data_IF_422686162908
#
_entry.id   IF_422686162908
#
_cell.length_a   1.000
_cell.length_b   1.000
_cell.length_c   1.000
_cell.angle_alpha   90.00
_cell.angle_beta   90.00
_cell.angle_gamma   90.00
#
_symmetry.space_group_name_H-M   'P 1'
#
loop_
_entity.id
_entity.type
_entity.pdbx_description
1 polymer ?
#
# COMPACT_ATOMS: atom_id res chain seq x y z
N UNK A 1 -40.08 -77.97 -17.43
CA UNK A 1 -40.98 -78.27 -16.50
C UNK A 1 -39.45 -77.86 -15.04
N UNK A 2 -39.27 -76.82 -14.42
CA UNK A 2 -38.73 -76.47 -13.42
C UNK A 2 -36.99 -76.75 -13.62
N UNK A 3 -36.38 -75.40 -13.03
CA UNK A 3 -36.59 -74.17 -11.92
C UNK A 3 -35.00 -73.79 -12.20
N UNK A 4 -34.72 -72.72 -12.37
CA UNK A 4 -34.23 -71.54 -11.48
C UNK A 4 -32.92 -71.06 -10.81
N UNK A 5 -32.30 -70.41 -10.70
CA UNK A 5 -31.07 -69.53 -9.75
C UNK A 5 -29.95 -69.34 -10.45
N UNK A 6 -30.09 -68.08 -10.91
CA UNK A 6 -28.47 -66.84 -10.35
C UNK A 6 -26.85 -67.24 -10.82
N UNK A 7 -26.76 -66.29 -11.50
CA UNK A 7 -25.62 -65.87 -11.08
C UNK A 7 -24.92 -64.86 -12.60
N UNK A 8 -25.24 -64.16 -12.03
CA UNK A 8 -23.83 -62.67 -12.17
C UNK A 8 -22.99 -62.36 -12.81
N UNK A 9 -23.67 -61.59 -13.81
CA UNK A 9 -21.97 -60.70 -14.12
C UNK A 9 -22.84 -59.02 -14.17
N UNK A 10 -22.31 -58.77 -13.38
CA UNK A 10 -22.25 -56.94 -12.93
C UNK A 10 -20.77 -56.30 -13.40
N UNK A 11 -21.45 -55.47 -14.54
CA UNK A 11 -20.68 -54.34 -14.78
C UNK A 11 -20.47 -53.54 -13.87
N UNK A 12 -18.83 -53.42 -13.76
CA UNK A 12 -18.94 -52.19 -12.71
C UNK A 12 -18.51 -50.86 -13.49
N UNK A 13 -18.57 -49.97 -14.08
CA UNK A 13 -18.26 -48.94 -14.37
C UNK A 13 -17.48 -48.14 -13.17
N UNK A 14 -16.54 -47.98 -13.21
CA UNK A 14 -15.49 -47.36 -12.23
C UNK A 14 -15.73 -45.63 -12.39
N UNK A 15 -16.63 -45.09 -11.43
CA UNK A 15 -16.78 -43.53 -12.03
C UNK A 15 -15.59 -42.62 -10.58
N UNK A 16 -14.95 -41.79 -11.35
CA UNK A 16 -13.91 -41.16 -10.59
C UNK A 16 -14.85 -39.87 -10.42
N UNK A 17 -14.83 -39.75 -8.66
CA UNK A 17 -15.07 -39.09 -7.93
C UNK A 17 -14.50 -37.59 -8.53
N UNK A 18 -15.05 -36.91 -9.19
CA UNK A 18 -14.99 -35.67 -9.45
C UNK A 18 -14.84 -34.39 -8.05
N UNK A 19 -13.35 -34.16 -7.93
CA UNK A 19 -13.51 -33.45 -6.51
C UNK A 19 -13.07 -31.64 -6.94
N UNK A 20 -14.76 -31.28 -6.77
CA UNK A 20 -14.99 -29.82 -6.95
C UNK A 20 -14.10 -29.11 -6.14
N UNK A 21 -13.27 -28.05 -6.00
CA UNK A 21 -12.88 -27.33 -4.68
C UNK A 21 -14.03 -26.21 -4.32
N UNK A 22 -13.95 -26.68 -3.34
CA UNK A 22 -15.00 -25.56 -2.75
C UNK A 22 -14.56 -24.34 -2.74
N UNK A 23 -15.46 -22.80 -3.31
CA UNK A 23 -14.80 -21.50 -3.55
C UNK A 23 -15.38 -21.06 -2.55
N UNK A 24 -15.82 -21.11 -1.33
CA UNK A 24 -16.55 -20.63 -0.07
C UNK A 24 -15.56 -20.34 0.76
N UNK A 25 -14.33 -19.85 0.42
CA UNK A 25 -13.18 -19.20 1.29
C UNK A 25 -12.73 -17.77 0.93
N UNK A 26 -13.41 -17.27 0.01
CA UNK A 26 -13.24 -15.60 -0.33
C UNK A 26 -14.31 -14.87 0.13
N UNK A 27 -15.52 -15.12 0.61
CA UNK A 27 -16.39 -14.25 0.56
C UNK A 27 -16.51 -13.59 1.70
N UNK A 28 -15.92 -13.88 3.02
CA UNK A 28 -15.51 -13.25 4.67
C UNK A 28 -14.85 -12.28 4.82
N UNK A 29 -13.93 -12.23 3.92
CA UNK A 29 -12.99 -11.08 4.20
C UNK A 29 -13.59 -9.52 3.66
N UNK A 30 -14.65 -9.38 3.28
CA UNK A 30 -14.87 -8.12 2.11
C UNK A 30 -16.10 -7.40 3.45
N UNK A 31 -16.46 -8.07 4.30
CA UNK A 31 -16.81 -7.60 5.31
C UNK A 31 -16.29 -6.14 6.23
N UNK A 32 -15.11 -6.95 6.62
CA UNK A 32 -14.17 -6.45 7.35
C UNK A 32 -13.30 -5.70 6.71
N UNK A 33 -12.89 -5.43 5.27
CA UNK A 33 -12.43 -4.47 4.52
C UNK A 33 -12.89 -3.39 4.49
N UNK A 34 -14.12 -3.70 3.72
CA UNK A 34 -15.59 -2.17 4.06
C UNK A 34 -15.11 -1.58 5.40
N UNK A 35 -15.60 -2.28 6.38
CA UNK A 35 -15.67 -2.04 7.97
C UNK A 35 -14.28 -1.11 8.00
N UNK A 36 -13.10 -1.36 8.00
CA UNK A 36 -11.65 -1.14 8.10
C UNK A 36 -11.23 0.59 7.17
N UNK A 37 -12.04 0.74 5.76
CA UNK A 37 -12.46 2.05 4.66
C UNK A 37 -13.23 2.84 4.95
N UNK A 38 -14.65 2.40 5.74
CA UNK A 38 -14.84 3.15 6.40
C UNK A 38 -14.67 4.18 7.69
N UNK A 39 -13.89 3.32 8.73
CA UNK A 39 -13.14 3.81 9.60
C UNK A 39 -11.85 4.73 9.51
N UNK A 40 -11.32 4.24 8.06
CA UNK A 40 -10.28 5.03 7.65
C UNK A 40 -11.45 6.53 6.74
N UNK A 41 -11.94 6.40 6.30
CA UNK A 41 -12.34 7.56 5.69
C UNK A 41 -13.07 8.35 7.17
N UNK A 42 -13.78 8.02 7.90
CA UNK A 42 -14.06 8.56 8.89
C UNK A 42 -12.97 9.43 9.97
N UNK A 43 -12.11 9.15 9.80
CA UNK A 43 -10.78 9.71 10.57
C UNK A 43 -10.13 10.64 9.24
N UNK A 44 -10.22 10.86 8.35
CA UNK A 44 -10.03 11.96 7.41
C UNK A 44 -10.90 12.71 7.21
N UNK A 45 -12.30 12.48 7.26
CA UNK A 45 -13.67 13.86 6.69
C UNK A 45 -13.18 14.71 8.44
N UNK A 46 -13.03 13.87 9.84
CA UNK A 46 -13.04 14.91 10.98
C UNK A 46 -11.50 15.32 11.08
N UNK A 47 -10.82 15.41 10.22
CA UNK A 47 -9.67 16.21 10.48
C UNK A 47 -9.33 17.61 9.64
N UNK A 48 -10.34 17.50 8.76
CA UNK A 48 -10.74 18.87 7.65
C UNK A 48 -11.79 19.63 8.60
N UNK A 49 -12.39 19.29 9.03
CA UNK A 49 -13.96 20.29 9.90
C UNK A 49 -13.47 21.30 10.80
N UNK A 50 -12.27 20.52 11.59
CA UNK A 50 -11.88 21.03 13.06
C UNK A 50 -11.21 22.41 13.21
N UNK A 51 -10.46 22.19 11.59
CA UNK A 51 -9.76 23.55 11.72
C UNK A 51 -10.06 24.89 11.42
N UNK A 52 -11.47 25.08 11.35
CA UNK A 52 -12.49 26.38 11.34
C UNK A 52 -12.99 27.13 12.03
N UNK A 53 -12.85 26.65 13.12
CA UNK A 53 -13.46 27.42 14.49
C UNK A 53 -12.74 27.60 16.03
N UNK A 54 -11.99 27.97 15.51
CA UNK A 54 -10.91 28.67 16.75
C UNK A 54 -11.22 29.94 17.06
N UNK A 55 -12.21 30.44 18.45
CA UNK A 55 -12.24 31.43 19.06
C UNK A 55 -11.02 31.22 20.10
N UNK A 56 -10.45 32.13 20.74
CA UNK A 56 -9.90 32.06 22.17
C UNK A 56 -10.55 31.59 23.37
N UNK A 57 -10.64 29.97 23.41
CA UNK A 57 -11.42 29.47 24.80
C UNK A 57 -10.49 28.56 25.01
N UNK A 58 -9.98 28.11 25.95
CA UNK A 58 -9.16 27.39 26.59
C UNK A 58 -9.00 26.12 26.14
N UNK A 59 -7.95 25.38 26.31
CA UNK A 59 -7.47 23.88 25.40
C UNK A 59 -8.51 23.12 26.26
N UNK A 60 -9.56 22.48 26.34
CA UNK A 60 -10.49 21.64 26.84
C UNK A 60 -10.30 20.37 25.69
N UNK A 61 -9.86 19.64 25.35
CA UNK A 61 -10.06 18.65 24.72
C UNK A 61 -10.89 18.00 25.15
N UNK A 62 -12.41 17.66 24.60
CA UNK A 62 -13.53 16.53 25.24
C UNK A 62 -13.34 16.21 24.58
N UNK A 63 -13.07 14.21 24.81
CA UNK A 63 -13.23 13.58 24.11
C UNK A 63 -14.56 12.96 24.90
N UNK A 64 -15.84 11.97 24.56
CA UNK A 64 -16.92 11.28 24.68
C UNK A 64 -16.49 10.06 25.58
N UNK A 65 -16.65 10.13 26.84
CA UNK A 65 -15.86 9.48 28.42
C UNK A 65 -15.03 9.87 28.81
N UNK A 66 -13.75 10.42 28.51
CA UNK A 66 -12.52 11.36 28.96
C UNK A 66 -12.71 13.05 29.29
N UNK A 67 -13.07 13.60 30.50
CA UNK A 67 -12.76 15.13 30.58
C UNK A 67 -11.62 15.07 31.40
N UNK A 68 -10.57 15.59 30.47
CA UNK A 68 -9.03 15.90 31.08
C UNK A 68 -9.05 17.05 31.27
N UNK A 69 -9.33 17.39 33.13
CA UNK A 69 -9.48 18.47 33.57
C UNK A 69 -8.07 19.17 33.96
N UNK A 70 -7.66 20.02 33.41
CA UNK A 70 -6.27 20.57 33.40
C UNK A 70 -6.27 21.68 34.58
N UNK A 71 -6.93 21.59 35.99
CA UNK A 71 -6.80 22.17 37.01
C UNK A 71 -6.63 21.36 38.13
N UNK A 72 -5.60 21.64 39.12
CA UNK A 72 -5.63 20.71 40.31
C UNK A 72 -5.00 19.17 40.61
N UNK A 73 -4.32 18.63 39.34
CA UNK A 73 -4.77 17.98 38.95
C UNK A 73 -3.08 17.21 39.97
N UNK A 74 -3.29 16.11 40.40
CA UNK A 74 -2.39 15.20 41.64
C UNK A 74 -1.42 14.66 40.55
N UNK A 75 -0.18 14.55 40.69
CA UNK A 75 0.62 13.93 40.13
C UNK A 75 0.75 12.43 39.21
N UNK A 76 -0.30 11.62 39.69
CA UNK A 76 -0.69 10.89 38.92
C UNK A 76 -1.33 11.13 38.01
N UNK A 77 -2.39 12.14 37.82
CA UNK A 77 -3.32 11.98 36.71
C UNK A 77 -2.93 13.03 35.00
N UNK A 78 -1.80 13.90 36.36
CA UNK A 78 -1.11 14.46 35.03
C UNK A 78 -0.01 13.72 34.04
N UNK A 79 0.44 12.30 34.52
CA UNK A 79 1.09 11.32 34.00
C UNK A 79 -0.12 10.07 33.40
N UNK A 80 -1.46 10.35 33.64
CA UNK A 80 -2.33 9.32 32.90
C UNK A 80 -2.80 10.58 31.33
N UNK A 81 -3.10 11.69 31.70
CA UNK A 81 -2.95 12.45 30.15
C UNK A 81 -2.02 12.66 29.39
N UNK A 82 -0.54 12.60 29.72
CA UNK A 82 0.55 12.67 29.39
C UNK A 82 0.51 11.46 28.41
N UNK A 83 0.32 9.90 29.07
CA UNK A 83 0.25 9.17 28.57
C UNK A 83 -1.17 9.01 27.51
N UNK A 84 -2.08 9.57 27.18
CA UNK A 84 -2.70 9.20 26.19
C UNK A 84 -2.53 9.98 25.24
N UNK A 85 -2.04 11.83 25.42
CA UNK A 85 -1.29 12.53 24.50
C UNK A 85 -0.19 11.31 23.53
N UNK A 86 0.72 11.10 24.44
CA UNK A 86 1.81 10.42 23.72
C UNK A 86 1.42 9.48 22.95
N UNK A 87 0.28 8.71 23.47
CA UNK A 87 -0.87 7.75 22.38
C UNK A 87 -1.11 8.15 20.84
N UNK A 88 -1.86 9.46 21.44
CA UNK A 88 -2.47 9.79 20.27
C UNK A 88 -1.73 10.44 19.25
N UNK A 89 -0.28 11.17 19.61
CA UNK A 89 0.59 11.00 18.64
C UNK A 89 1.35 10.18 18.07
N UNK A 90 1.68 9.08 18.80
CA UNK A 90 2.44 7.81 17.95
C UNK A 90 0.91 7.29 17.15
N UNK A 91 0.14 7.39 17.29
CA UNK A 91 -1.14 6.77 16.75
C UNK A 91 -1.44 7.77 15.38
N UNK A 92 -1.37 8.91 15.33
CA UNK A 92 -1.70 9.85 13.80
C UNK A 92 -0.39 9.86 13.10
N UNK A 93 1.10 9.13 13.39
CA UNK A 93 1.66 8.75 12.66
C UNK A 93 1.87 7.75 12.04
N UNK A 94 0.95 6.51 12.95
CA UNK A 94 1.25 5.13 12.54
C UNK A 94 0.79 4.85 10.98
N UNK A 95 0.15 5.49 9.92
CA UNK A 95 -0.43 5.45 8.98
C UNK A 95 0.56 5.99 7.93
N UNK A 96 1.60 6.51 7.70
CA UNK A 96 2.52 7.47 7.56
C UNK A 96 3.76 5.99 7.23
N UNK A 97 4.05 5.99 8.78
CA UNK A 97 5.51 4.46 8.71
C UNK A 97 4.84 2.92 8.38
N UNK A 98 3.44 3.34 8.56
CA UNK A 98 2.87 1.73 7.62
C UNK A 98 2.86 1.67 6.23
N UNK A 99 2.65 3.20 5.74
CA UNK A 99 2.64 3.43 4.59
C UNK A 99 4.41 3.18 3.42
N UNK A 100 4.95 3.69 4.30
CA UNK A 100 6.67 3.69 4.09
C UNK A 100 7.18 2.55 4.16
N UNK A 101 6.99 1.18 4.87
CA UNK A 101 7.54 0.17 5.27
C UNK A 101 6.88 -0.89 4.18
N UNK A 102 6.10 -0.34 3.41
CA UNK A 102 5.30 -1.43 2.26
C UNK A 102 5.17 -0.84 0.97
N UNK A 103 4.94 -1.67 0.02
CA UNK A 103 5.28 -1.53 -1.35
C UNK A 103 4.04 0.04 -1.92
N UNK A 104 3.68 0.69 -0.96
CA UNK A 104 2.69 2.00 -1.29
C UNK A 104 3.27 2.82 -2.36
N UNK A 105 4.80 3.30 -1.42
CA UNK A 105 6.02 4.35 -2.37
C UNK A 105 6.04 4.18 -3.75
N UNK A 106 6.79 2.95 -4.30
CA UNK A 106 6.93 2.88 -5.13
C UNK A 106 5.32 2.87 -6.41
N UNK A 107 4.26 2.11 -5.86
CA UNK A 107 2.94 2.28 -6.32
C UNK A 107 2.65 3.66 -6.19
N UNK A 108 2.59 4.69 -5.59
CA UNK A 108 1.60 5.69 -5.56
C UNK A 108 2.54 6.41 -6.80
N UNK A 109 3.72 6.66 -6.59
CA UNK A 109 4.35 7.38 -7.55
C UNK A 109 4.77 7.74 -8.90
N UNK A 110 4.57 5.92 -9.34
CA UNK A 110 4.34 5.29 -10.71
C UNK A 110 2.84 5.71 -11.04
N UNK A 111 2.11 5.75 -10.88
CA UNK A 111 0.80 6.23 -11.12
C UNK A 111 0.68 7.36 -11.09
N UNK A 112 1.56 7.89 -10.06
CA UNK A 112 1.48 9.86 -9.86
C UNK A 112 2.37 10.11 -11.81
N UNK A 113 3.61 9.42 -11.87
CA UNK A 113 4.17 9.85 -12.81
C UNK A 113 3.57 9.62 -14.25
N UNK A 114 2.92 8.75 -14.40
CA UNK A 114 1.76 8.58 -15.58
C UNK A 114 0.07 9.35 -15.61
N UNK A 115 0.05 9.79 -14.59
CA UNK A 115 -1.11 10.84 -14.57
C UNK A 115 -0.17 12.27 -15.39
N UNK A 116 1.21 12.62 -14.95
CA UNK A 116 1.82 13.46 -15.46
C UNK A 116 2.18 13.39 -17.10
N UNK A 117 2.71 12.50 -17.53
CA UNK A 117 2.92 11.85 -18.68
C UNK A 117 1.68 12.00 -19.70
N UNK A 118 0.21 11.78 -19.00
CA UNK A 118 -0.56 12.24 -19.76
C UNK A 118 -1.04 13.27 -20.47
N UNK A 119 -0.87 14.16 -19.25
CA UNK A 119 -0.48 15.55 -19.77
C UNK A 119 -2.01 16.05 -19.02
N UNK A 120 -3.02 15.36 -18.49
CA UNK A 120 -4.30 15.58 -17.83
C UNK A 120 -3.95 16.30 -16.45
N UNK A 121 -5.03 17.21 -16.89
CA UNK A 121 -4.97 18.10 -15.42
C UNK A 121 -6.28 17.58 -14.59
N UNK A 122 -5.65 16.81 -13.31
CA UNK A 122 -6.02 16.02 -12.20
C UNK A 122 -6.84 15.21 -12.24
N UNK A 123 -6.87 15.35 -13.56
CA UNK A 123 -7.47 13.41 -13.92
C UNK A 123 -6.44 12.24 -14.19
N UNK A 124 -6.60 11.21 -13.49
CA UNK A 124 -7.25 10.78 -12.26
C UNK A 124 -7.03 11.87 -10.82
N UNK A 125 -8.51 11.67 -10.32
CA UNK A 125 -7.89 12.65 -9.18
C UNK A 125 -7.42 12.12 -7.97
N UNK A 126 -6.53 12.96 -7.37
CA UNK A 126 -5.33 12.20 -6.23
C UNK A 126 -6.33 11.14 -5.10
N UNK A 127 -7.30 11.24 -5.08
CA UNK A 127 -7.88 10.14 -4.01
C UNK A 127 -7.92 9.33 -5.09
N UNK A 128 -8.39 9.18 -6.33
CA UNK A 128 -8.61 7.88 -6.70
C UNK A 128 -7.14 7.29 -7.01
N UNK A 129 -6.13 7.84 -7.47
CA UNK A 129 -4.51 7.04 -7.15
C UNK A 129 -4.32 6.65 -6.26
N UNK A 130 -4.59 7.17 -5.14
CA UNK A 130 -4.16 6.87 -3.44
C UNK A 130 -5.01 5.62 -3.40
N UNK A 131 -6.40 5.62 -3.83
CA UNK A 131 -7.28 4.38 -3.81
C UNK A 131 -6.56 3.21 -4.20
N UNK A 132 -6.38 3.53 -5.15
CA UNK A 132 -5.47 2.32 -6.50
C UNK A 132 -3.99 2.11 -5.47
N UNK A 133 -3.60 2.78 -5.50
CA UNK A 133 -2.34 2.77 -4.65
C UNK A 133 -2.47 1.55 -3.76
N UNK A 134 -3.46 1.92 -2.52
CA UNK A 134 -3.52 1.50 -1.63
C UNK A 134 -4.16 0.06 -1.76
N UNK A 135 -5.01 -0.41 -2.63
CA UNK A 135 -5.74 -1.93 -3.06
C UNK A 135 -4.12 -2.59 -3.80
N UNK A 136 -3.60 -1.90 -4.69
CA UNK A 136 -2.74 -2.63 -5.24
C UNK A 136 -1.51 -2.98 -4.23
N UNK A 137 -1.24 -1.91 -3.41
CA UNK A 137 -0.62 -2.45 -2.16
C UNK A 137 -1.21 -3.51 -1.41
N UNK A 138 -2.35 -3.55 -0.84
CA UNK A 138 -3.05 -4.63 -0.23
C UNK A 138 -2.82 -6.12 -1.38
N UNK A 139 -2.77 -5.96 -2.70
CA UNK A 139 -2.82 -7.34 -3.42
C UNK A 139 -1.13 -7.52 -3.00
N UNK A 140 -0.60 -6.71 -3.22
CA UNK A 140 1.07 -6.89 -3.54
C UNK A 140 1.67 -7.90 -2.24
N UNK A 141 1.18 -7.02 -0.90
CA UNK A 141 1.53 -7.51 0.35
C UNK A 141 1.04 -8.61 0.98
N UNK A 142 -0.39 -9.19 0.49
CA UNK A 142 -0.77 -10.13 0.59
C UNK A 142 -0.36 -11.02 1.70
N UNK A 143 0.95 -12.12 0.67
CA UNK A 143 1.60 -12.83 1.86
C UNK A 143 2.27 -12.07 3.15
N UNK A 144 2.99 -11.31 3.08
CA UNK A 144 3.44 -10.55 3.73
C UNK A 144 2.06 -10.41 5.53
N UNK A 145 0.99 -10.41 4.85
CA UNK A 145 0.35 -9.58 5.59
C UNK A 145 -0.55 -11.17 6.37
N UNK A 146 -0.43 -12.00 5.44
CA UNK A 146 -1.23 -13.06 6.05
C UNK A 146 -0.04 -14.41 6.96
N UNK A 147 1.81 -13.66 7.08
CA UNK A 147 2.16 -14.45 8.15
C UNK A 147 2.27 -13.31 8.94
N UNK A 148 2.16 -12.17 9.13
CA UNK A 148 2.10 -11.48 10.52
C UNK A 148 0.68 -11.16 11.24
N UNK A 149 -0.59 -12.06 10.19
CA UNK A 149 -1.72 -12.44 10.74
C UNK A 149 -1.88 -13.59 11.68
N UNK A 150 -1.06 -14.82 10.82
CA UNK A 150 -0.73 -15.94 11.42
C UNK A 150 0.16 -16.35 12.75
N UNK A 151 1.34 -15.06 12.87
CA UNK A 151 2.62 -15.46 13.72
C UNK A 151 2.63 -14.39 14.69
N UNK A 152 1.61 -13.40 14.13
CA UNK A 152 1.27 -12.51 15.54
C UNK A 152 0.20 -12.06 15.99
N UNK A 153 -0.59 -11.63 15.09
CA UNK A 153 -2.19 -11.28 15.39
C UNK A 153 -3.26 -12.15 16.03
N UNK A 154 -2.85 -13.63 15.33
CA UNK A 154 -4.09 -14.43 15.62
C UNK A 154 -3.61 -15.06 17.32
N UNK A 155 -1.73 -15.43 17.65
CA UNK A 155 -2.07 -15.34 19.12
C UNK A 155 -1.65 -14.69 20.07
N UNK A 156 -1.84 -13.17 19.99
CA UNK A 156 -2.14 -12.03 20.43
C UNK A 156 -3.84 -12.48 20.71
N UNK A 157 -4.40 -11.94 19.78
CA UNK A 157 -6.07 -12.51 20.50
C UNK A 157 -6.95 -13.76 21.11
N UNK A 158 -6.07 -14.50 20.57
CA UNK A 158 -6.28 -15.68 21.47
C UNK A 158 -5.93 -16.29 23.10
N UNK A 159 -5.20 -14.69 23.32
CA UNK A 159 -4.03 -14.78 24.47
C UNK A 159 -3.04 -15.79 24.82
N UNK A 160 -2.63 -16.54 23.80
CA UNK A 160 -0.88 -17.14 23.82
C UNK A 160 0.56 -16.63 23.37
N UNK A 161 -0.01 -15.37 23.15
CA UNK A 161 1.12 -14.14 23.31
C UNK A 161 0.77 -12.87 23.98
N UNK A 162 1.81 -12.48 24.72
CA UNK A 162 1.93 -10.92 24.97
C UNK A 162 2.16 -10.11 24.12
N UNK A 163 1.52 -9.01 24.26
CA UNK A 163 1.74 -7.55 23.25
C UNK A 163 3.23 -7.73 22.83
N UNK A 164 4.28 -7.16 23.41
CA UNK A 164 5.54 -7.50 23.42
C UNK A 164 6.05 -8.34 22.23
N UNK A 165 5.54 -9.62 22.52
CA UNK A 165 6.19 -10.62 21.39
C UNK A 165 5.55 -10.56 20.23
N UNK A 166 4.20 -10.39 20.25
CA UNK A 166 3.36 -10.38 19.22
C UNK A 166 3.74 -9.13 17.86
N UNK A 167 4.52 -7.63 18.91
CA UNK A 167 4.93 -6.57 18.10
C UNK A 167 6.51 -7.57 17.53
N UNK A 168 7.17 -8.09 17.94
CA UNK A 168 8.48 -8.69 17.88
C UNK A 168 8.12 -9.71 16.35
N UNK A 169 7.69 -10.30 16.43
CA UNK A 169 6.73 -11.32 15.27
C UNK A 169 6.38 -10.35 14.39
N UNK A 170 5.29 -9.73 14.78
CA UNK A 170 4.59 -8.99 13.24
C UNK A 170 5.70 -8.37 12.41
N UNK A 171 7.03 -7.84 12.91
CA UNK A 171 7.62 -6.83 12.23
C UNK A 171 8.94 -7.83 11.49
N UNK A 172 9.32 -9.18 11.83
CA UNK A 172 9.69 -9.70 11.12
C UNK A 172 9.28 -10.24 9.61
N UNK A 173 8.32 -10.59 9.29
CA UNK A 173 7.74 -10.50 7.80
C UNK A 173 7.75 -9.19 7.31
N UNK A 174 7.76 -7.67 7.58
CA UNK A 174 7.66 -7.00 6.85
C UNK A 174 8.92 -6.68 6.75
N UNK A 175 10.09 -7.03 7.77
CA UNK A 175 11.32 -6.83 7.46
C UNK A 175 12.27 -7.35 6.67
N UNK A 176 11.64 -8.93 6.37
CA UNK A 176 12.51 -9.88 5.32
C UNK A 176 11.19 -9.42 4.16
N UNK A 177 10.13 -8.68 4.02
CA UNK A 177 10.08 -7.98 2.58
C UNK A 177 10.72 -6.85 2.28
N UNK A 178 10.93 -5.58 3.47
CA UNK A 178 12.00 -4.67 3.22
C UNK A 178 13.60 -5.18 2.65
N UNK A 179 14.05 -6.35 3.05
CA UNK A 179 15.26 -6.39 2.85
C UNK A 179 15.59 -6.98 1.42
N UNK A 180 14.49 -8.10 0.92
CA UNK A 180 13.70 -8.66 -0.49
C UNK A 180 13.99 -7.40 -1.49
N UNK A 181 13.39 -6.30 -1.44
CA UNK A 181 13.42 -4.86 -1.63
C UNK A 181 14.43 -3.95 -2.24
N UNK A 182 14.96 -3.99 -0.84
CA UNK A 182 16.16 -3.05 -0.71
C UNK A 182 17.42 -3.29 -1.59
N UNK A 183 17.96 -2.59 -2.11
CA UNK A 183 19.14 -2.41 -3.47
C UNK A 183 20.36 -2.60 -2.05
N UNK A 184 21.18 -3.77 -2.27
CA UNK A 184 22.81 -3.82 -1.51
C UNK A 184 23.36 -2.29 -1.70
N UNK A 185 23.40 -1.71 -2.48
CA UNK A 185 24.07 0.06 -2.38
C UNK A 185 23.52 0.75 -1.62
N UNK A 186 22.23 0.61 -1.64
CA UNK A 186 21.30 1.91 -0.81
C UNK A 186 21.70 1.43 0.67
N UNK A 187 21.60 0.08 1.03
CA UNK A 187 22.08 -0.36 2.18
C UNK A 187 22.83 0.08 2.61
N UNK A 188 23.89 -0.35 2.01
CA UNK A 188 25.43 -0.27 2.50
C UNK A 188 25.90 1.52 2.30
N UNK A 189 25.26 2.86 2.02
CA UNK A 189 25.28 3.78 2.03
C UNK A 189 24.35 4.35 3.46
N UNK A 190 23.56 3.52 3.50
CA UNK A 190 22.93 3.69 5.19
C UNK A 190 23.44 3.58 6.22
N UNK A 191 24.38 1.76 5.99
CA UNK A 191 25.18 1.70 7.63
C UNK A 191 26.64 2.93 7.30
N UNK A 192 27.00 3.16 6.13
CA UNK A 192 28.18 3.72 6.38
C UNK A 192 27.79 5.11 7.00
N UNK A 193 26.88 5.65 6.56
CA UNK A 193 26.19 7.08 7.03
C UNK A 193 26.22 7.27 8.47
N UNK A 194 25.59 6.01 9.00
CA UNK A 194 25.40 5.33 10.50
C UNK A 194 26.27 5.19 11.49
N UNK A 195 27.86 4.97 10.61
CA UNK A 195 28.94 4.46 11.10
C UNK A 195 29.02 3.42 12.05
N UNK A 196 27.74 2.41 11.33
CA UNK A 196 27.95 1.72 12.27
C UNK A 196 28.78 0.17 12.06
N UNK A 197 28.74 -0.52 12.97
CA UNK A 197 29.75 -1.47 12.69
C UNK A 197 29.77 -2.42 11.31
N UNK A 198 30.45 -3.11 10.54
CA UNK A 198 30.04 -3.57 8.93
C UNK A 198 29.03 -4.78 9.34
N UNK A 199 27.79 -4.65 9.04
CA UNK A 199 27.05 -6.16 9.12
C UNK A 199 27.88 -7.58 8.52
N UNK A 200 27.55 -8.85 9.27
CA UNK A 200 28.13 -9.43 8.70
C UNK A 200 27.36 -10.35 7.91
N UNK A 201 25.91 -10.21 8.69
CA UNK A 201 24.46 -10.51 7.53
C UNK A 201 23.57 -9.65 7.71
N UNK A 202 22.70 -9.70 6.83
CA UNK A 202 21.44 -8.64 6.50
C UNK A 202 20.58 -9.17 7.84
N UNK A 203 20.75 -10.00 8.60
CA UNK A 203 19.82 -10.12 10.21
C UNK A 203 20.58 -9.00 11.07
N UNK A 204 21.61 -8.06 10.66
CA UNK A 204 22.42 -7.66 11.88
C UNK A 204 22.02 -5.86 12.17
N UNK A 205 21.11 -5.69 10.50
CA UNK A 205 21.39 -4.45 10.01
C UNK A 205 19.68 -3.94 10.96
N UNK A 206 20.14 -2.94 11.32
CA UNK A 206 18.92 -1.96 12.67
C UNK A 206 17.63 -1.77 11.71
N UNK A 207 16.52 -1.78 11.87
CA UNK A 207 15.19 -1.16 11.55
C UNK A 207 15.64 0.56 11.09
N UNK A 208 16.28 1.03 11.92
CA UNK A 208 16.86 2.50 11.84
C UNK A 208 17.02 2.84 10.40
N UNK A 209 18.16 1.68 9.93
CA UNK A 209 18.72 1.63 8.90
C UNK A 209 18.07 1.24 7.27
N UNK A 210 17.41 0.47 8.09
CA UNK A 210 16.83 -0.32 6.85
C UNK A 210 15.46 0.26 5.87
N UNK A 211 14.54 0.52 6.75
CA UNK A 211 13.44 1.72 6.66
C UNK A 211 14.02 2.92 5.70
N UNK A 212 15.29 4.05 5.85
CA UNK A 212 15.50 4.64 4.86
C UNK A 212 16.29 4.48 3.81
N UNK A 213 16.72 2.98 3.84
CA UNK A 213 17.48 2.53 2.88
C UNK A 213 16.34 2.01 1.82
N UNK A 214 15.44 1.16 2.25
CA UNK A 214 14.43 0.80 1.64
C UNK A 214 13.48 1.88 0.53
N UNK A 215 13.35 2.67 1.34
CA UNK A 215 12.59 4.20 0.58
C UNK A 215 13.08 4.48 -0.26
N UNK A 216 14.24 4.90 -0.52
CA UNK A 216 15.26 5.16 -1.01
C UNK A 216 15.47 4.41 -2.15
N UNK A 217 15.18 2.65 -2.06
CA UNK A 217 15.74 1.62 -3.58
C UNK A 217 14.14 1.73 -3.98
N UNK A 218 12.85 1.92 -2.91
CA UNK A 218 11.69 2.30 -3.86
C UNK A 218 11.34 3.58 -4.79
N UNK A 219 11.75 4.56 -3.97
CA UNK A 219 12.10 6.00 -4.94
C UNK A 219 12.52 5.52 -5.96
N UNK A 220 13.98 5.23 -6.13
CA UNK A 220 14.69 4.98 -7.26
C UNK A 220 14.01 4.35 -8.65
N UNK A 221 13.37 2.74 -8.01
CA UNK A 221 12.80 1.78 -8.45
C UNK A 221 11.75 2.89 -9.43
N UNK A 222 10.85 3.23 -8.78
CA UNK A 222 9.59 3.96 -9.19
C UNK A 222 10.38 5.40 -9.89
N UNK A 223 10.70 6.34 -10.17
CA UNK A 223 11.88 7.45 -10.76
C UNK A 223 11.72 6.34 -12.49
N UNK A 224 12.41 5.11 -12.11
CA UNK A 224 12.84 4.59 -12.88
C UNK A 224 11.90 4.11 -14.28
N UNK A 225 10.78 3.23 -13.58
CA UNK A 225 9.48 2.37 -13.83
C UNK A 225 8.81 4.09 -14.62
N UNK A 226 8.79 5.04 -13.89
CA UNK A 226 8.07 6.09 -14.61
C UNK A 226 8.89 7.06 -15.47
N UNK A 227 10.09 7.33 -15.37
CA UNK A 227 11.01 7.85 -16.58
C UNK A 227 10.79 6.81 -18.00
N UNK A 228 10.85 5.60 -17.73
CA UNK A 228 9.83 4.50 -19.04
C UNK A 228 9.05 4.68 -19.41
N UNK A 229 8.13 4.62 -18.55
CA UNK A 229 6.75 4.86 -18.93
C UNK A 229 6.58 6.36 -19.76
N UNK A 230 6.95 7.30 -19.38
CA UNK A 230 7.33 8.68 -19.38
C UNK A 230 7.47 8.93 -20.91
N UNK A 231 8.43 8.11 -21.72
CA UNK A 231 9.41 7.97 -23.07
C UNK A 231 8.19 8.11 -24.36
N UNK A 232 7.40 7.30 -24.03
CA UNK A 232 6.42 7.37 -25.34
C UNK A 232 5.75 8.45 -25.69
N UNK A 233 5.06 9.11 -24.38
CA UNK A 233 4.29 10.47 -24.28
C UNK A 233 5.31 11.66 -24.52
N UNK A 234 6.48 11.75 -24.09
CA UNK A 234 7.30 12.76 -24.94
C UNK A 234 7.49 12.30 -26.00
N UNK A 235 7.63 11.38 -27.02
CA UNK A 235 7.90 11.56 -28.11
C UNK A 235 6.47 11.77 -28.97
N UNK A 236 5.31 11.92 -28.50
CA UNK A 236 4.09 12.24 -28.97
C UNK A 236 4.39 13.90 -28.67
N UNK A 237 4.63 14.42 -27.80
CA UNK A 237 4.55 16.07 -27.70
C UNK A 237 5.38 16.24 -28.41
N UNK A 238 7.08 16.00 -28.75
CA UNK A 238 8.10 16.68 -29.76
C UNK A 238 7.79 16.62 -31.13
N UNK A 239 6.80 15.24 -31.57
CA UNK A 239 6.54 15.17 -32.88
C UNK A 239 5.57 15.88 -33.16
N UNK A 240 4.22 15.93 -31.89
CA UNK A 240 3.43 17.25 -32.12
C UNK A 240 3.65 18.24 -32.50
N UNK A 241 4.35 18.57 -31.43
CA UNK A 241 5.11 20.51 -31.43
C UNK A 241 5.95 20.60 -32.59
N UNK A 242 6.90 19.57 -33.39
CA UNK A 242 7.53 20.01 -34.55
C UNK A 242 6.65 20.13 -35.84
N UNK A 243 5.64 19.15 -35.62
CA UNK A 243 4.74 19.33 -36.74
C UNK A 243 3.82 21.12 -37.25
N UNK A 244 3.30 20.79 -35.81
CA UNK A 244 2.89 22.21 -35.13
C UNK A 244 3.15 23.41 -35.67
N UNK A 245 4.70 23.53 -35.36
CA UNK A 245 5.77 24.82 -35.62
C UNK A 245 5.76 24.40 -37.74
N UNK A 246 6.28 23.57 -38.11
CA UNK A 246 6.38 23.83 -39.60
C UNK A 246 4.89 23.75 -40.27
N UNK A 247 3.75 24.05 -39.77
CA UNK A 247 2.66 24.64 -39.90
C UNK A 247 2.79 25.77 -39.39
N UNK A 248 3.08 26.46 -38.90
CA UNK A 248 3.21 27.72 -38.81
C UNK A 248 2.23 28.36 -37.99
N UNK A 249 1.71 27.30 -36.55
CA UNK A 249 0.94 27.38 -35.71
C UNK A 249 1.61 27.90 -34.35
N UNK A 250 2.48 29.07 -34.02
CA UNK A 250 2.51 29.26 -33.00
C UNK A 250 2.00 29.73 -31.74
N UNK A 251 0.70 29.60 -32.04
CA UNK A 251 0.04 30.34 -30.73
C UNK A 251 -0.57 29.20 -29.97
N UNK A 252 -0.51 28.35 -31.09
CA UNK A 252 -1.43 26.80 -30.17
C UNK A 252 -0.46 26.20 -29.03
N UNK A 253 -0.94 25.96 -27.91
CA UNK A 253 -0.47 25.16 -27.27
C UNK A 253 0.18 23.58 -27.86
N UNK A 254 0.96 23.20 -28.09
CA UNK A 254 1.28 21.64 -28.64
C UNK A 254 0.72 20.71 -27.49
N UNK A 255 0.59 20.93 -25.87
CA UNK A 255 0.01 20.50 -25.14
C UNK A 255 -1.57 19.78 -25.71
N UNK A 256 -2.21 20.76 -26.30
CA UNK A 256 -3.62 20.76 -26.68
C UNK A 256 -3.87 19.73 -27.41
N UNK A 257 -2.97 20.08 -28.68
CA UNK A 257 -3.26 19.19 -29.81
C UNK A 257 -2.45 17.45 -29.18
N UNK A 258 -1.35 17.01 -28.55
CA UNK A 258 -1.22 15.80 -28.16
C UNK A 258 -1.96 14.91 -26.97
N UNK A 259 -2.51 15.91 -26.13
CA UNK A 259 -3.19 15.20 -25.05
C UNK A 259 -4.13 14.06 -25.89
N UNK A 260 -5.29 14.03 -26.80
CA UNK A 260 -6.13 13.45 -27.37
C UNK A 260 -5.70 12.29 -27.82
N UNK A 261 -3.91 12.49 -28.36
CA UNK A 261 -3.65 11.59 -29.49
C UNK A 261 -2.72 10.59 -27.89
N UNK A 262 -2.49 11.07 -26.84
CA UNK A 262 -1.89 10.31 -26.15
C UNK A 262 -2.68 9.72 -25.21
N UNK A 263 -3.79 10.12 -25.00
CA UNK A 263 -5.24 9.21 -24.37
C UNK A 263 -5.19 8.02 -25.20
N UNK A 264 -5.45 8.34 -26.61
CA UNK A 264 -6.32 7.02 -27.59
C UNK A 264 -5.16 6.49 -27.79
N UNK A 265 -3.54 6.77 -28.01
CA UNK A 265 -2.42 5.84 -27.84
C UNK A 265 -2.98 4.90 -26.30
N UNK A 266 -2.81 5.39 -25.03
CA UNK A 266 -2.90 5.16 -24.28
C UNK A 266 -3.85 3.93 -23.98
N UNK A 267 -5.10 4.17 -24.20
CA UNK A 267 -6.33 3.41 -24.36
C UNK A 267 -6.08 2.10 -25.28
N UNK A 268 -4.95 2.52 -26.44
CA UNK A 268 -5.14 1.29 -27.90
C UNK A 268 -4.87 0.65 -27.17
N UNK A 269 -3.25 0.66 -26.49
CA UNK A 269 -2.25 -0.12 -25.84
C UNK A 269 -2.41 -0.87 -24.25
N UNK A 270 -4.13 -1.03 -24.30
CA UNK A 270 -4.66 -1.25 -23.03
C UNK A 270 -3.37 -0.92 -21.58
N UNK A 271 -2.89 0.77 -21.44
CA UNK A 271 -2.00 0.97 -21.06
C UNK A 271 -2.35 0.69 -19.34
N UNK A 272 -3.34 0.49 -19.00
CA UNK A 272 -3.72 0.91 -17.50
C UNK A 272 -3.24 -1.00 -16.76
N UNK A 273 -3.07 -1.99 -17.83
CA UNK A 273 -3.24 -3.07 -17.80
C UNK A 273 -1.47 -3.69 -18.07
N UNK A 274 -1.05 -2.68 -18.84
CA UNK A 274 0.77 -2.31 -19.12
C UNK A 274 1.32 -1.99 -17.90
N UNK A 275 0.88 -1.37 -16.96
CA UNK A 275 1.45 -0.45 -15.91
C UNK A 275 1.36 -1.41 -14.68
N UNK A 276 -0.09 -1.35 -14.67
CA UNK A 276 -0.09 -2.66 -13.47
C UNK A 276 0.71 -4.32 -13.28
N UNK A 277 0.76 -4.49 -14.67
CA UNK A 277 1.81 -5.65 -14.60
C UNK A 277 3.26 -5.32 -14.48
N UNK A 278 3.58 -4.24 -15.07
CA UNK A 278 4.94 -3.65 -14.88
C UNK A 278 4.87 -3.45 -13.88
N UNK A 279 4.28 -2.79 -12.93
CA UNK A 279 4.29 -2.51 -11.51
C UNK A 279 4.54 -3.88 -10.47
N UNK A 280 3.29 -4.64 -10.37
CA UNK A 280 3.20 -6.00 -10.21
C UNK A 280 4.23 -7.29 -10.32
N UNK A 281 4.49 -7.21 -11.24
CA UNK A 281 6.08 -8.36 -11.80
C UNK A 281 7.42 -7.57 -11.03
N UNK A 282 7.59 -6.30 -10.46
CA UNK A 282 9.11 -5.72 -9.87
C UNK A 282 9.14 -5.94 -8.11
N UNK A 283 7.97 -6.77 -7.58
CA UNK A 283 7.75 -6.77 -6.33
C UNK A 283 7.98 -8.76 -6.18
N UNK A 284 8.56 -9.30 -7.58
CA UNK A 284 9.08 -10.51 -7.06
C UNK A 284 10.28 -11.06 -6.04
#
# INVERSE_FOLDING_TARGET
>A
MHAAIASATNGAAKAVPKNTPSHSRQTRLWPAFAFLLLLACLCATGFAFAASAASPASPAVSLPGVQVSLNGASSGEMSSALKIFLGLTVLSLAPAILMSMTAFVRIIIVLSMLRHALGMQETPPNTVIVSLALFLTFFTMSPTFNEVNTKALQPYMNGTMVADKALQQAVLPMREFMVRQTREQDLALMVELAKAEQPKTMDDIGMLQLIPAFMLSELRSAFQIGFVIFLPFLLVDLIVSSALMSLGMMMVPPASISLPLKILMFVLIDGWNLIVRALLGTFS
#
